data_IF_085604597848
#
_entry.id   IF_085604597848
#
_cell.length_a   1.000
_cell.length_b   1.000
_cell.length_c   1.000
_cell.angle_alpha   90.00
_cell.angle_beta   90.00
_cell.angle_gamma   90.00
#
_symmetry.space_group_name_H-M   'P 1'
#
loop_
_entity.id
_entity.type
_entity.pdbx_description
1 polymer ?
#
# COMPACT_ATOMS: atom_id res chain seq x y z
N UNK A 1 -21.96 -5.90 20.65
CA UNK A 1 -20.96 -6.83 20.12
C UNK A 1 -19.90 -6.13 20.25
N UNK A 2 -18.91 -6.38 21.47
CA UNK A 2 -17.75 -6.35 21.86
C UNK A 2 -16.55 -5.70 20.60
N UNK A 3 -16.50 -4.24 20.49
CA UNK A 3 -15.20 -3.73 19.73
C UNK A 3 -14.00 -4.73 19.33
N UNK A 4 -13.66 -5.41 18.89
CA UNK A 4 -12.71 -6.51 19.02
C UNK A 4 -11.64 -5.76 19.18
N UNK A 5 -10.63 -6.07 20.33
CA UNK A 5 -9.61 -6.12 21.43
C UNK A 5 -8.23 -5.64 19.83
N UNK A 6 -7.93 -4.29 20.21
CA UNK A 6 -7.01 -3.56 19.10
C UNK A 6 -5.80 -4.79 19.61
N UNK A 7 -5.22 -4.93 18.50
CA UNK A 7 -3.92 -5.80 18.12
C UNK A 7 -2.18 -5.36 19.37
N UNK A 8 -2.82 -3.77 18.89
CA UNK A 8 -1.27 -3.07 19.02
C UNK A 8 -1.83 -2.24 20.73
N UNK A 9 -2.77 -3.01 21.21
CA UNK A 9 -3.44 -2.34 23.12
C UNK A 9 -2.80 -4.23 23.83
N UNK A 10 -2.87 -4.65 22.94
CA UNK A 10 -2.58 -6.17 23.74
C UNK A 10 -1.64 -6.03 24.12
N UNK A 11 -1.25 -7.01 25.38
CA UNK A 11 1.08 -6.55 25.85
C UNK A 11 1.30 -8.22 25.34
N UNK A 12 2.51 -8.26 25.19
CA UNK A 12 3.39 -8.85 24.19
C UNK A 12 2.59 -10.57 24.65
N UNK A 13 2.66 -10.18 26.41
CA UNK A 13 2.27 -11.91 27.36
C UNK A 13 1.11 -12.36 26.91
N UNK A 14 -0.07 -11.43 26.37
CA UNK A 14 -1.18 -11.84 25.99
C UNK A 14 -1.74 -11.87 24.81
N UNK A 15 -0.61 -12.08 23.93
CA UNK A 15 -1.21 -12.37 22.44
C UNK A 15 -1.42 -13.90 22.27
N UNK A 16 -1.10 -14.61 22.94
CA UNK A 16 -1.93 -16.02 22.49
C UNK A 16 -2.74 -15.91 23.00
N UNK A 17 -3.71 -15.27 24.36
CA UNK A 17 -4.92 -15.61 24.85
C UNK A 17 -6.01 -14.49 23.36
N UNK A 18 -5.22 -13.84 23.00
CA UNK A 18 -5.83 -12.77 22.08
C UNK A 18 -5.94 -13.76 20.41
N UNK A 19 -5.05 -14.40 20.04
CA UNK A 19 -5.59 -15.02 19.11
C UNK A 19 -6.61 -16.22 19.20
N UNK A 20 -6.14 -16.91 20.93
CA UNK A 20 -7.37 -17.83 20.84
C UNK A 20 -8.81 -17.57 21.05
N UNK A 21 -8.80 -15.79 21.50
CA UNK A 21 -10.35 -15.21 21.43
C UNK A 21 -10.96 -14.75 20.65
N UNK A 22 -10.35 -14.04 19.97
CA UNK A 22 -10.23 -12.86 18.89
C UNK A 22 -9.84 -13.23 17.14
N UNK A 23 -9.03 -14.56 17.22
CA UNK A 23 -8.77 -14.60 15.90
C UNK A 23 -9.16 -16.15 15.89
N UNK A 24 -8.95 -16.65 16.14
CA UNK A 24 -9.71 -18.53 15.60
C UNK A 24 -11.27 -18.25 15.68
N UNK A 25 -11.36 -18.92 14.54
CA UNK A 25 -12.95 -19.07 14.09
C UNK A 25 -13.65 -20.21 15.12
N UNK A 26 -14.57 -19.40 15.07
CA UNK A 26 -15.70 -20.39 16.34
C UNK A 26 -15.60 -21.76 15.49
N UNK A 27 -15.76 -23.20 15.76
CA UNK A 27 -15.91 -24.77 15.36
C UNK A 27 -17.19 -24.85 14.35
N UNK A 28 -18.40 -24.66 15.28
CA UNK A 28 -19.27 -24.91 14.69
C UNK A 28 -19.80 -23.70 13.47
N UNK A 29 -19.45 -23.01 13.50
CA UNK A 29 -19.31 -21.46 12.57
C UNK A 29 -18.92 -22.57 11.23
N UNK A 30 -17.43 -22.47 11.30
CA UNK A 30 -16.27 -23.21 10.06
C UNK A 30 -17.14 -24.36 9.63
N UNK A 31 -17.20 -25.56 10.27
CA UNK A 31 -17.89 -26.35 9.80
C UNK A 31 -19.64 -25.94 9.05
N UNK A 32 -20.34 -24.75 9.64
CA UNK A 32 -21.28 -24.30 8.46
C UNK A 32 -20.91 -23.79 7.14
N UNK A 33 -19.76 -23.23 7.19
CA UNK A 33 -18.83 -22.79 5.81
C UNK A 33 -18.64 -23.87 5.39
N UNK A 34 -18.01 -24.57 5.91
CA UNK A 34 -17.65 -25.85 5.03
C UNK A 34 -18.81 -26.74 4.58
N UNK A 35 -19.88 -26.79 4.81
CA UNK A 35 -21.05 -27.32 4.50
C UNK A 35 -21.94 -26.70 2.82
N UNK A 36 -21.85 -25.10 3.07
CA UNK A 36 -22.38 -24.47 1.76
C UNK A 36 -20.99 -24.76 0.48
N UNK A 37 -19.68 -24.75 1.22
CA UNK A 37 -19.12 -24.94 0.47
C UNK A 37 -18.69 -26.61 -0.55
N UNK A 38 -19.27 -27.38 0.75
CA UNK A 38 -19.28 -28.91 -0.12
C UNK A 38 -20.32 -28.89 -1.15
N UNK A 39 -21.77 -28.34 -1.35
CA UNK A 39 -22.53 -27.92 -2.32
C UNK A 39 -22.07 -27.41 -3.10
N UNK A 40 -20.84 -26.80 -3.28
CA UNK A 40 -20.19 -25.86 -4.60
C UNK A 40 -19.23 -26.86 -4.94
N UNK A 41 -18.67 -28.06 -4.07
CA UNK A 41 -17.41 -28.88 -5.14
C UNK A 41 -18.56 -29.66 -5.21
N UNK A 42 -19.84 -30.21 -4.87
CA UNK A 42 -20.64 -31.38 -5.63
C UNK A 42 -20.98 -30.41 -6.84
N UNK A 43 -21.59 -29.56 -7.33
CA UNK A 43 -22.25 -29.27 -8.10
C UNK A 43 -20.96 -28.99 -9.14
N UNK A 44 -19.53 -28.51 -8.87
CA UNK A 44 -18.38 -28.58 -9.99
C UNK A 44 -18.25 -29.89 -10.34
N UNK A 45 -18.47 -30.92 -9.76
CA UNK A 45 -17.88 -32.47 -9.74
C UNK A 45 -19.25 -33.27 -10.79
N UNK A 46 -20.24 -33.17 -10.76
CA UNK A 46 -21.13 -33.33 -11.44
C UNK A 46 -22.13 -33.13 -12.75
N UNK A 47 -21.60 -31.27 -12.80
CA UNK A 47 -21.30 -30.66 -13.97
C UNK A 47 -20.92 -31.20 -15.06
N UNK A 48 -21.62 -31.17 -16.23
CA UNK A 48 -20.50 -31.65 -17.28
C UNK A 48 -20.23 -30.09 -18.05
N UNK A 49 -19.68 -29.71 -18.61
CA UNK A 49 -19.19 -28.74 -19.28
C UNK A 49 -18.96 -29.33 -20.59
N UNK A 50 -20.01 -28.21 -21.54
CA UNK A 50 -20.02 -28.46 -22.52
C UNK A 50 -19.00 -27.38 -23.62
N UNK A 51 -17.51 -27.75 -23.92
CA UNK A 51 -16.84 -26.79 -24.63
C UNK A 51 -17.31 -25.78 -25.91
N UNK A 52 -16.81 -25.22 -25.94
CA UNK A 52 -16.87 -24.14 -27.29
C UNK A 52 -15.71 -24.05 -27.46
N UNK A 53 -15.45 -23.68 -29.14
CA UNK A 53 -14.58 -23.02 -29.84
C UNK A 53 -13.35 -23.84 -29.63
N UNK A 54 -12.66 -24.78 -29.71
CA UNK A 54 -11.30 -25.57 -29.77
C UNK A 54 -10.97 -25.99 -28.70
N UNK A 55 -12.15 -26.06 -27.68
CA UNK A 55 -12.13 -26.65 -26.22
C UNK A 55 -12.62 -28.22 -26.32
N UNK A 56 -12.18 -29.04 -25.67
CA UNK A 56 -12.79 -30.64 -25.75
C UNK A 56 -14.50 -30.34 -25.79
N UNK A 57 -14.73 -31.33 -26.58
CA UNK A 57 -16.52 -31.49 -26.31
C UNK A 57 -17.00 -31.36 -24.90
N UNK A 58 -16.37 -32.29 -24.13
CA UNK A 58 -17.03 -32.51 -23.10
C UNK A 58 -15.24 -32.09 -22.37
N UNK A 59 -15.83 -30.92 -21.28
CA UNK A 59 -14.56 -30.71 -19.97
C UNK A 59 -15.47 -30.99 -18.83
N UNK A 60 -14.58 -31.54 -18.07
CA UNK A 60 -14.80 -32.49 -17.22
C UNK A 60 -13.42 -32.22 -15.80
N UNK A 61 -14.20 -31.73 -14.30
CA UNK A 61 -13.62 -31.34 -13.38
C UNK A 61 -13.13 -32.82 -12.80
N UNK A 62 -11.56 -32.68 -12.94
CA UNK A 62 -11.17 -33.59 -12.40
C UNK A 62 -10.47 -33.81 -10.82
N UNK A 63 -10.31 -32.52 -10.44
CA UNK A 63 -10.26 -32.08 -9.15
C UNK A 63 -10.80 -31.03 -8.41
N UNK A 64 -11.30 -30.70 -7.22
CA UNK A 64 -11.29 -29.01 -6.61
C UNK A 64 -10.67 -29.29 -5.15
N UNK A 65 -9.87 -28.44 -4.83
CA UNK A 65 -8.60 -28.17 -3.67
C UNK A 65 -8.99 -27.15 -3.40
N UNK A 66 -9.79 -27.01 -1.81
CA UNK A 66 -9.88 -25.82 -0.90
C UNK A 66 -7.97 -24.96 -0.63
N UNK A 67 -8.16 -24.11 -1.04
CA UNK A 67 -6.76 -23.22 -1.14
C UNK A 67 -6.86 -21.93 -0.17
N UNK A 68 -6.24 -21.27 -0.14
CA UNK A 68 -5.84 -20.01 0.89
C UNK A 68 -5.85 -20.27 2.29
N UNK A 69 -6.83 -19.80 3.38
CA UNK A 69 -7.36 -19.51 4.59
C UNK A 69 -7.31 -20.68 4.69
N UNK A 70 -8.59 -21.20 4.41
CA UNK A 70 -9.72 -22.21 4.64
C UNK A 70 -8.81 -23.57 4.61
N UNK A 71 -8.58 -23.82 3.59
CA UNK A 71 -6.85 -24.66 2.98
C UNK A 71 -6.05 -25.23 3.45
N UNK A 72 -5.31 -24.20 3.96
CA UNK A 72 -4.53 -23.81 5.24
C UNK A 72 -4.49 -24.40 6.54
N UNK A 73 -5.89 -24.23 6.65
CA UNK A 73 -6.01 -24.11 8.65
C UNK A 73 -5.30 -22.74 9.15
N UNK A 74 -5.95 -21.59 8.69
CA UNK A 74 -4.96 -20.13 8.84
C UNK A 74 -6.10 -18.89 8.55
N UNK A 75 -7.74 -19.70 8.48
CA UNK A 75 -8.42 -19.12 8.84
C UNK A 75 -8.87 -17.87 9.58
N UNK A 76 -9.33 -17.18 9.72
CA UNK A 76 -9.31 -15.70 10.90
C UNK A 76 -11.03 -16.04 11.04
N UNK A 77 -11.69 -15.13 12.15
CA UNK A 77 -12.51 -15.23 12.76
C UNK A 77 -13.72 -14.31 11.84
N UNK A 78 -13.11 -13.33 11.20
CA UNK A 78 -13.74 -12.61 10.29
C UNK A 78 -13.52 -12.87 8.91
N UNK A 79 -12.46 -13.68 8.34
CA UNK A 79 -12.53 -14.13 7.16
C UNK A 79 -13.90 -14.92 6.59
N UNK A 80 -14.69 -14.72 5.78
CA UNK A 80 -16.13 -15.75 5.05
C UNK A 80 -14.98 -15.50 3.22
N UNK A 81 -13.90 -15.37 3.20
CA UNK A 81 -13.34 -15.80 1.34
C UNK A 81 -12.66 -17.20 1.64
N UNK A 82 -13.80 -17.99 0.58
CA UNK A 82 -13.18 -19.00 0.57
C UNK A 82 -12.88 -19.48 -0.87
N UNK A 83 -11.61 -19.81 -1.41
CA UNK A 83 -10.94 -20.04 -2.49
C UNK A 83 -10.27 -21.59 -2.78
N UNK A 84 -11.01 -21.97 -4.18
CA UNK A 84 -11.46 -23.05 -4.59
C UNK A 84 -10.19 -23.42 -5.75
N UNK A 85 -9.70 -23.79 -6.12
CA UNK A 85 -8.96 -24.59 -7.41
C UNK A 85 -9.68 -25.41 -7.84
N UNK A 86 -9.86 -25.10 -9.27
CA UNK A 86 -9.98 -26.43 -9.90
C UNK A 86 -9.76 -27.04 -10.98
N UNK A 87 -9.62 -28.04 -11.24
CA UNK A 87 -8.72 -28.62 -11.96
C UNK A 87 -9.34 -29.30 -13.28
N UNK A 88 -9.17 -29.25 -15.07
CA UNK A 88 -10.36 -29.81 -15.39
C UNK A 88 -9.23 -30.37 -17.00
N UNK A 89 -10.09 -31.24 -17.16
CA UNK A 89 -9.39 -32.17 -18.56
C UNK A 89 -9.45 -31.28 -19.48
N UNK A 90 -9.70 -30.26 -19.85
CA UNK A 90 -9.30 -29.37 -21.34
C UNK A 90 -8.05 -28.57 -21.17
N UNK A 91 -7.33 -28.62 -20.06
CA UNK A 91 -5.97 -28.41 -20.18
C UNK A 91 -5.20 -28.93 -20.08
N UNK A 92 -4.33 -28.86 -21.39
CA UNK A 92 -2.96 -30.42 -20.94
C UNK A 92 -1.76 -29.54 -20.99
N UNK A 93 -1.65 -28.32 -20.94
CA UNK A 93 -0.55 -27.80 -20.79
C UNK A 93 -0.61 -26.19 -20.21
N UNK A 94 -0.33 -25.42 -19.80
CA UNK A 94 0.12 -23.94 -19.14
C UNK A 94 -0.16 -22.88 -20.74
N UNK A 95 -0.06 -23.63 -21.66
CA UNK A 95 -0.06 -22.90 -22.70
C UNK A 95 -1.90 -22.69 -23.19
N UNK A 96 -2.41 -24.14 -22.92
CA UNK A 96 -3.81 -23.88 -22.85
C UNK A 96 -4.69 -23.13 -22.08
N UNK A 97 -4.13 -23.47 -20.72
CA UNK A 97 -4.28 -22.68 -19.44
C UNK A 97 -4.85 -21.85 -19.80
N UNK A 98 -3.65 -20.69 -20.34
CA UNK A 98 -3.30 -18.72 -20.87
C UNK A 98 -4.40 -19.09 -22.12
N UNK A 99 -4.58 -19.87 -22.78
CA UNK A 99 -5.33 -19.74 -24.31
C UNK A 99 -6.83 -19.49 -24.08
N UNK A 100 -7.37 -20.80 -22.87
CA UNK A 100 -8.44 -20.95 -22.71
C UNK A 100 -9.13 -20.51 -21.53
N UNK A 101 -8.64 -19.93 -20.81
CA UNK A 101 -8.58 -19.43 -18.93
C UNK A 101 -10.06 -18.93 -18.88
N UNK A 102 -10.35 -17.52 -19.74
CA UNK A 102 -10.98 -16.95 -19.85
C UNK A 102 -12.74 -17.58 -20.20
N UNK A 103 -12.36 -18.82 -21.20
CA UNK A 103 -13.52 -19.32 -21.92
C UNK A 103 -13.86 -20.23 -21.06
N UNK A 104 -13.48 -20.80 -20.41
CA UNK A 104 -13.76 -21.61 -19.15
C UNK A 104 -14.29 -21.06 -17.94
N UNK A 105 -13.86 -19.85 -17.59
CA UNK A 105 -14.35 -19.03 -16.40
C UNK A 105 -15.78 -18.69 -17.02
N UNK A 106 -16.08 -18.28 -18.54
CA UNK A 106 -17.01 -17.99 -18.71
C UNK A 106 -18.40 -19.35 -18.79
N UNK A 107 -17.66 -20.70 -19.15
CA UNK A 107 -18.81 -21.65 -18.66
C UNK A 107 -18.94 -22.08 -17.89
N UNK A 108 -18.11 -22.08 -16.85
CA UNK A 108 -17.96 -22.04 -15.30
C UNK A 108 -19.57 -21.34 -14.90
N UNK A 109 -19.49 -19.61 -15.15
CA UNK A 109 -20.00 -18.55 -14.75
C UNK A 109 -21.58 -18.95 -15.33
N UNK A 110 -21.79 -19.46 -16.03
CA UNK A 110 -23.22 -20.00 -16.54
C UNK A 110 -23.36 -20.98 -16.29
N UNK A 111 -23.05 -22.06 -15.76
CA UNK A 111 -23.39 -23.28 -15.00
C UNK A 111 -23.84 -23.05 -13.54
N UNK A 112 -22.87 -22.03 -12.82
CA UNK A 112 -23.12 -21.47 -11.51
C UNK A 112 -24.72 -20.78 -11.56
N UNK A 113 -24.87 -19.84 -12.40
CA UNK A 113 -25.89 -18.92 -12.36
C UNK A 113 -27.11 -19.82 -12.63
N UNK A 114 -27.19 -21.18 -13.31
CA UNK A 114 -28.15 -22.20 -13.46
C UNK A 114 -28.49 -22.77 -12.55
N UNK A 115 -27.47 -23.09 -11.38
CA UNK A 115 -27.61 -23.94 -10.42
C UNK A 115 -28.70 -23.67 -9.08
N UNK A 116 -29.53 -24.71 -9.09
CA UNK A 116 -30.61 -24.55 -8.23
C UNK A 116 -30.09 -24.37 -6.91
N UNK A 117 -29.12 -25.80 -6.46
CA UNK A 117 -28.81 -25.76 -5.19
C UNK A 117 -27.84 -25.29 -4.92
N UNK A 118 -27.53 -23.69 -5.44
CA UNK A 118 -26.92 -22.48 -5.31
C UNK A 118 -27.59 -21.57 -4.65
N UNK A 119 -28.58 -21.48 -5.71
CA UNK A 119 -29.91 -20.52 -5.96
C UNK A 119 -30.71 -20.15 -4.66
N UNK A 120 -30.64 -21.83 -3.93
CA UNK A 120 -31.07 -22.14 -2.73
C UNK A 120 -30.03 -21.76 -1.76
N UNK A 121 -28.91 -21.67 -1.86
CA UNK A 121 -28.19 -21.15 -0.67
C UNK A 121 -27.34 -19.36 -1.42
N UNK A 122 -29.07 -18.64 -1.91
CA UNK A 122 -28.71 -17.57 -1.90
C UNK A 122 -27.80 -16.95 -2.82
N UNK A 123 -27.61 -17.55 -3.92
CA UNK A 123 -26.37 -17.13 -4.59
C UNK A 123 -26.72 -15.09 -5.07
N UNK A 124 -25.19 -14.82 -4.52
CA UNK A 124 -25.53 -13.28 -5.28
C UNK A 124 -23.87 -13.08 -5.62
N UNK A 125 -23.62 -11.54 -6.23
CA UNK A 125 -22.53 -11.39 -7.01
C UNK A 125 -21.73 -12.00 -7.03
N UNK A 126 -22.39 -12.87 -8.65
CA UNK A 126 -21.40 -13.24 -9.20
C UNK A 126 -20.57 -12.40 -10.03
N UNK A 127 -19.64 -12.57 -10.54
CA UNK A 127 -18.45 -11.31 -11.26
C UNK A 127 -17.44 -11.98 -11.51
N UNK A 128 -16.50 -11.69 -12.80
CA UNK A 128 -15.18 -12.01 -13.09
C UNK A 128 -14.73 -10.99 -12.10
N UNK A 129 -13.76 -11.70 -11.34
CA UNK A 129 -12.55 -10.90 -10.92
C UNK A 129 -11.06 -10.57 -11.84
N UNK A 130 -10.37 -9.50 -12.20
CA UNK A 130 -9.72 -9.38 -13.03
C UNK A 130 -8.44 -9.79 -11.92
N UNK A 131 -7.08 -10.32 -12.59
CA UNK A 131 -6.24 -10.69 -11.76
C UNK A 131 -5.42 -11.53 -12.25
N UNK A 132 -3.81 -12.01 -11.64
CA UNK A 132 -3.01 -12.56 -11.92
C UNK A 132 -3.44 -14.11 -11.45
N UNK A 133 -4.17 -14.93 -11.68
CA UNK A 133 -5.17 -15.38 -12.94
C UNK A 133 -6.44 -14.50 -12.56
N UNK A 134 -7.46 -14.36 -13.83
CA UNK A 134 -8.52 -14.38 -13.53
C UNK A 134 -9.29 -15.36 -12.60
N UNK A 135 -10.40 -14.80 -11.90
CA UNK A 135 -11.38 -15.76 -11.24
C UNK A 135 -12.55 -15.05 -11.22
N UNK A 136 -13.56 -16.19 -10.70
CA UNK A 136 -14.58 -16.35 -10.75
C UNK A 136 -15.14 -16.35 -9.19
N UNK A 137 -15.81 -14.80 -9.01
CA UNK A 137 -16.11 -14.82 -7.46
C UNK A 137 -17.86 -14.72 -7.29
N UNK A 138 -18.26 -15.26 -6.25
CA UNK A 138 -19.69 -15.26 -6.23
C UNK A 138 -19.94 -15.18 -4.67
N UNK A 139 -21.17 -14.48 -4.11
CA UNK A 139 -21.58 -15.05 -2.89
C UNK A 139 -22.35 -16.00 -2.27
N UNK A 140 -22.73 -16.84 -1.38
CA UNK A 140 -23.91 -17.92 -0.90
C UNK A 140 -23.70 -17.85 0.62
N UNK A 141 -24.79 -18.41 1.11
CA UNK A 141 -25.12 -18.37 2.61
C UNK A 141 -24.78 -19.18 3.11
N UNK A 142 -24.76 -19.70 4.58
CA UNK A 142 -24.86 -20.91 5.15
C UNK A 142 -26.35 -20.99 5.36
N UNK A 143 -26.51 -22.49 5.40
CA UNK A 143 -28.10 -22.66 5.44
C UNK A 143 -28.74 -22.61 7.09
N UNK A 144 -27.69 -22.83 8.25
CA UNK A 144 -28.17 -22.02 9.76
C UNK A 144 -28.61 -20.51 9.69
N UNK A 145 -27.72 -20.64 9.73
CA UNK A 145 -27.27 -19.08 9.92
C UNK A 145 -27.52 -17.35 9.31
N UNK A 146 -27.43 -18.24 8.18
CA UNK A 146 -27.77 -17.14 6.51
C UNK A 146 -26.88 -16.38 6.58
N UNK A 147 -25.50 -16.30 7.15
CA UNK A 147 -24.05 -15.81 6.66
C UNK A 147 -23.65 -15.65 5.82
N UNK A 148 -23.22 -15.02 4.94
CA UNK A 148 -22.74 -14.13 3.82
C UNK A 148 -21.31 -14.93 3.42
N UNK A 149 -21.06 -15.93 2.38
CA UNK A 149 -19.57 -16.58 2.35
C UNK A 149 -19.41 -16.03 1.10
N UNK A 150 -17.93 -15.33 0.45
CA UNK A 150 -17.62 -14.92 -0.61
C UNK A 150 -16.97 -16.50 -1.17
N UNK A 151 -16.95 -17.33 -2.57
CA UNK A 151 -16.52 -18.17 -2.63
C UNK A 151 -15.48 -17.60 -4.27
N UNK A 152 -14.50 -17.80 -4.30
CA UNK A 152 -13.67 -17.97 -5.20
C UNK A 152 -13.06 -18.66 -5.88
N UNK A 153 -13.64 -19.38 -7.58
CA UNK A 153 -13.02 -19.95 -8.26
C UNK A 153 -11.88 -19.98 -9.35
N UNK A 154 -11.10 -20.63 -9.06
CA UNK A 154 -9.34 -20.68 -10.09
C UNK A 154 -9.56 -21.68 -10.74
N UNK A 155 -9.88 -21.78 -12.31
CA UNK A 155 -9.58 -23.28 -13.17
C UNK A 155 -8.11 -22.97 -13.04
N UNK A 156 -7.91 -24.43 -13.45
CA UNK A 156 -6.04 -24.76 -13.08
C UNK A 156 -5.62 -25.77 -14.06
N UNK A 157 -4.81 -25.96 -14.59
CA UNK A 157 -3.81 -27.11 -15.12
C UNK A 157 -3.38 -27.85 -14.23
N UNK A 158 -3.72 -29.53 -14.32
CA UNK A 158 -3.48 -30.28 -13.60
C UNK A 158 -1.92 -30.41 -13.94
N UNK A 159 -0.98 -29.44 -13.77
CA UNK A 159 0.50 -30.19 -13.75
C UNK A 159 1.17 -31.49 -12.93
N UNK A 160 0.65 -31.73 -11.37
CA UNK A 160 0.71 -32.36 -10.83
C UNK A 160 -0.40 -33.54 -10.81
N UNK A 161 0.91 -34.83 -11.12
CA UNK A 161 0.16 -35.92 -11.37
C UNK A 161 -0.48 -35.98 -9.49
N UNK A 162 -0.72 -37.35 -9.45
CA UNK A 162 -0.94 -38.05 -8.24
C UNK A 162 -0.23 -38.61 -7.04
N UNK A 163 0.56 -37.45 -6.96
CA UNK A 163 1.69 -37.45 -6.12
C UNK A 163 1.57 -37.91 -4.87
N UNK A 164 2.81 -38.49 -4.43
CA UNK A 164 3.12 -38.77 -2.89
C UNK A 164 2.95 -37.62 -2.11
N UNK A 165 2.48 -37.68 -0.79
CA UNK A 165 2.60 -36.50 -0.08
C UNK A 165 4.42 -36.25 0.13
N UNK A 166 4.61 -35.07 0.05
CA UNK A 166 6.22 -35.35 0.20
C UNK A 166 6.85 -35.12 -1.01
N UNK A 167 6.24 -35.42 -2.26
CA UNK A 167 7.52 -35.35 -3.46
C UNK A 167 7.97 -34.30 -4.20
N UNK A 168 9.11 -33.87 -4.46
CA UNK A 168 9.42 -33.10 -5.42
C UNK A 168 8.71 -32.92 -6.39
N UNK A 169 8.09 -31.91 -7.35
CA UNK A 169 7.98 -32.33 -8.44
C UNK A 169 8.96 -32.47 -9.61
N UNK A 170 8.83 -33.49 -10.55
CA UNK A 170 9.86 -33.46 -11.70
C UNK A 170 9.96 -32.14 -12.36
N UNK A 171 11.49 -31.67 -12.37
CA UNK A 171 12.02 -30.56 -12.65
C UNK A 171 11.57 -30.44 -14.55
N UNK A 172 10.65 -31.21 -14.61
CA UNK A 172 10.48 -31.16 -16.28
C UNK A 172 9.31 -30.27 -16.15
N UNK A 173 8.47 -30.48 -15.16
CA UNK A 173 7.19 -29.59 -14.67
C UNK A 173 7.29 -27.80 -14.84
N UNK A 174 8.35 -27.87 -14.20
CA UNK A 174 9.13 -26.01 -14.02
C UNK A 174 9.42 -25.67 -14.92
N UNK A 175 10.15 -26.94 -16.26
CA UNK A 175 10.85 -26.34 -17.54
C UNK A 175 9.86 -26.35 -18.58
N UNK A 176 8.40 -26.78 -18.37
CA UNK A 176 7.59 -26.35 -19.01
C UNK A 176 6.77 -25.06 -18.62
N UNK A 177 6.98 -24.93 -17.28
CA UNK A 177 5.92 -23.92 -16.90
C UNK A 177 7.07 -22.54 -17.05
N UNK A 178 8.09 -22.31 -16.88
CA UNK A 178 9.12 -21.58 -17.65
C UNK A 178 9.17 -21.26 -19.53
N UNK A 179 8.99 -22.32 -19.99
CA UNK A 179 8.57 -22.06 -21.35
C UNK A 179 7.60 -21.84 -22.11
N UNK A 180 6.44 -21.86 -20.89
CA UNK A 180 4.88 -21.41 -21.54
C UNK A 180 4.98 -19.81 -21.27
N UNK A 181 6.33 -19.20 -20.54
CA UNK A 181 6.23 -17.76 -21.11
C UNK A 181 5.23 -17.11 -20.56
N UNK A 182 4.10 -17.30 -19.43
CA UNK A 182 3.30 -16.58 -18.85
C UNK A 182 3.97 -15.50 -18.39
N UNK A 183 2.24 -14.67 -17.55
CA UNK A 183 3.00 -13.62 -16.57
C UNK A 183 3.48 -14.32 -15.17
N UNK A 184 4.67 -13.98 -14.57
CA UNK A 184 4.92 -14.30 -13.26
C UNK A 184 4.14 -14.17 -11.82
N UNK A 185 3.36 -15.60 -11.41
CA UNK A 185 2.47 -15.76 -11.11
C UNK A 185 0.59 -16.49 -11.36
N UNK A 186 0.70 -16.21 -12.82
CA UNK A 186 -0.13 -16.78 -13.88
C UNK A 186 -1.32 -18.33 -13.61
N UNK A 187 0.18 -18.95 -13.33
CA UNK A 187 -0.05 -20.48 -13.19
C UNK A 187 0.37 -20.61 -11.85
N UNK A 188 0.49 -19.89 -10.57
CA UNK A 188 0.07 -20.32 -9.66
C UNK A 188 -1.18 -21.44 -9.35
N UNK A 189 -1.99 -21.52 -9.42
CA UNK A 189 -2.66 -22.23 -8.82
C UNK A 189 -2.66 -23.90 -9.61
N UNK A 190 -1.68 -24.28 -10.62
CA UNK A 190 -1.66 -25.51 -10.73
C UNK A 190 -0.93 -26.01 -9.71
N UNK A 191 0.06 -25.50 -8.86
CA UNK A 191 0.82 -25.60 -8.41
C UNK A 191 0.16 -25.52 -6.54
N UNK A 192 -1.20 -25.08 -6.46
CA UNK A 192 -1.49 -24.93 -5.54
C UNK A 192 -1.72 -25.78 -3.79
N UNK A 193 -1.75 -27.36 -4.60
CA UNK A 193 -1.51 -27.73 -3.18
C UNK A 193 -0.05 -27.96 -2.71
N UNK A 194 0.98 -27.86 -3.30
CA UNK A 194 2.06 -27.40 -2.73
C UNK A 194 2.11 -26.19 -1.87
N UNK A 195 1.14 -25.08 -2.33
CA UNK A 195 1.49 -24.08 -1.77
C UNK A 195 0.45 -23.87 -0.22
N UNK A 196 -0.52 -25.26 -0.45
CA UNK A 196 -1.20 -25.51 0.47
C UNK A 196 -1.01 -26.77 1.71
N UNK A 197 0.24 -27.49 1.12
CA UNK A 197 0.87 -28.61 1.83
C UNK A 197 1.77 -27.66 2.71
N UNK A 198 2.77 -26.74 2.32
CA UNK A 198 3.51 -25.97 2.75
C UNK A 198 3.33 -24.98 4.30
N UNK A 199 1.81 -24.89 4.64
CA UNK A 199 1.47 -24.03 5.36
C UNK A 199 0.52 -25.12 6.03
N UNK A 200 0.14 -25.79 5.62
CA UNK A 200 -0.91 -26.19 6.50
C UNK A 200 -0.11 -27.61 7.44
N UNK A 201 0.75 -28.14 7.32
CA UNK A 201 1.83 -29.35 7.77
C UNK A 201 2.34 -28.45 9.26
N UNK A 202 2.35 -27.28 9.24
CA UNK A 202 3.59 -26.31 10.05
C UNK A 202 2.64 -26.82 11.21
N UNK A 203 3.27 -26.81 12.33
CA UNK A 203 2.82 -26.72 13.65
C UNK A 203 1.73 -25.75 14.23
N UNK A 204 0.94 -25.96 15.54
CA UNK A 204 -0.17 -25.05 15.72
C UNK A 204 -0.04 -23.68 16.54
N UNK A 205 1.28 -23.61 16.82
CA UNK A 205 1.57 -22.56 17.50
C UNK A 205 2.31 -21.71 16.33
N UNK A 206 2.85 -22.14 15.14
CA UNK A 206 2.97 -21.37 13.66
C UNK A 206 1.68 -20.93 13.00
N UNK A 207 1.36 -22.07 12.92
CA UNK A 207 -0.09 -21.49 12.64
C UNK A 207 -1.00 -20.37 13.50
N UNK A 208 -0.99 -20.07 14.45
CA UNK A 208 -1.18 -19.05 15.46
C UNK A 208 -0.87 -17.71 14.86
N UNK A 209 0.24 -17.75 15.00
CA UNK A 209 1.80 -16.97 14.95
C UNK A 209 1.17 -15.92 13.02
N UNK A 210 0.57 -17.30 12.32
CA UNK A 210 0.39 -16.69 10.65
C UNK A 210 -0.89 -16.28 11.16
N UNK A 211 -2.28 -16.41 11.74
CA UNK A 211 -3.08 -16.00 11.83
C UNK A 211 -2.80 -14.41 12.80
N UNK A 212 -1.85 -13.86 13.41
CA UNK A 212 -1.55 -13.15 14.21
C UNK A 212 -0.69 -12.32 12.84
N UNK A 213 0.22 -12.28 12.18
CA UNK A 213 0.20 -11.82 10.77
C UNK A 213 -0.64 -11.43 10.08
N UNK A 214 -1.47 -12.44 9.92
CA UNK A 214 -2.29 -11.76 9.02
C UNK A 214 -3.40 -10.55 9.29
N UNK A 215 -3.70 -10.93 10.80
CA UNK A 215 -4.76 -10.03 11.27
C UNK A 215 -3.71 -8.66 11.49
N UNK A 216 -2.99 -8.43 11.64
CA UNK A 216 -1.74 -7.27 11.77
C UNK A 216 -2.13 -6.52 10.27
N UNK A 217 -1.80 -7.56 9.10
CA UNK A 217 -1.56 -7.45 7.90
C UNK A 217 -2.78 -6.80 7.19
N UNK A 218 -3.87 -7.59 7.75
CA UNK A 218 -5.87 -6.61 7.31
C UNK A 218 -5.97 -5.65 7.35
N UNK A 219 -5.18 -5.13 8.95
CA UNK A 219 -5.41 -4.04 9.35
C UNK A 219 -5.09 -3.06 8.93
N UNK A 220 -5.27 -2.02 8.68
CA UNK A 220 -4.94 -0.49 7.95
C UNK A 220 -4.11 0.04 9.34
N UNK A 221 -3.20 0.04 8.51
CA UNK A 221 -1.54 1.01 9.54
C UNK A 221 -2.71 2.04 10.50
N UNK A 222 -3.06 1.83 11.76
CA UNK A 222 -3.54 3.45 12.29
C UNK A 222 -2.46 4.21 11.87
N UNK A 223 -3.22 5.67 12.53
CA UNK A 223 -2.76 6.75 12.92
C UNK A 223 -2.03 6.23 14.20
N UNK A 224 -0.87 6.85 14.02
CA UNK A 224 -0.15 6.76 15.84
C UNK A 224 -0.06 8.57 16.34
N UNK A 225 -0.63 8.32 17.51
CA UNK A 225 -0.16 9.65 18.30
C UNK A 225 1.06 9.98 18.32
N UNK A 226 1.41 10.81 17.78
CA UNK A 226 3.18 11.98 17.81
C UNK A 226 2.84 12.69 18.96
N UNK A 227 4.05 13.02 19.92
CA UNK A 227 4.06 14.22 20.80
C UNK A 227 5.24 14.36 20.56
N UNK A 228 5.22 15.88 19.99
CA UNK A 228 6.46 16.67 19.18
C UNK A 228 7.01 17.43 20.88
N UNK A 229 8.43 17.26 21.29
CA UNK A 229 8.72 17.82 22.11
C UNK A 229 9.12 18.97 21.42
N UNK A 230 9.48 20.13 22.27
CA UNK A 230 10.87 21.16 21.71
C UNK A 230 11.05 22.07 23.07
N UNK A 231 11.96 22.07 23.21
CA UNK A 231 12.84 22.75 24.12
C UNK A 231 11.78 24.63 24.53
N UNK A 232 11.43 24.74 25.71
CA UNK A 232 11.17 25.94 25.84
C UNK A 232 9.48 25.87 25.13
N UNK A 233 8.38 24.87 24.65
CA UNK A 233 7.56 25.18 24.09
C UNK A 233 6.61 23.62 24.22
N UNK A 234 5.37 23.95 24.59
CA UNK A 234 4.19 23.17 25.04
C UNK A 234 4.36 22.02 24.09
N UNK A 235 4.41 20.65 24.39
CA UNK A 235 4.25 19.43 23.47
C UNK A 235 3.19 19.65 22.56
N UNK A 236 3.50 19.20 21.10
CA UNK A 236 2.30 19.07 20.22
C UNK A 236 2.03 17.72 19.74
N UNK A 237 0.98 17.70 19.80
CA UNK A 237 0.09 16.15 19.32
C UNK A 237 0.04 15.85 18.21
N UNK A 238 0.29 15.17 17.11
CA UNK A 238 -0.21 15.16 15.70
C UNK A 238 -0.30 13.70 15.42
N UNK A 239 -1.56 13.03 14.75
CA UNK A 239 -1.60 12.07 14.21
C UNK A 239 -1.41 11.57 12.89
N UNK A 240 -0.55 10.92 12.76
CA UNK A 240 0.44 10.18 11.71
C UNK A 240 0.24 9.09 11.53
N UNK A 241 0.16 8.65 10.02
CA UNK A 241 0.03 7.23 9.58
C UNK A 241 1.61 7.00 9.27
N UNK A 242 2.03 6.05 10.03
CA UNK A 242 3.42 5.27 10.07
C UNK A 242 3.69 5.20 8.85
N UNK A 243 3.85 5.11 7.93
CA UNK A 243 3.82 4.39 6.59
C UNK A 243 4.34 5.71 5.75
N UNK A 244 3.79 6.66 6.31
CA UNK A 244 4.06 7.62 5.92
C UNK A 244 5.28 8.70 5.58
N UNK A 245 6.01 9.46 4.83
CA UNK A 245 7.32 10.20 5.07
C UNK A 245 7.39 11.09 6.31
N UNK A 246 8.04 10.69 6.85
CA UNK A 246 8.74 11.82 8.33
C UNK A 246 8.52 13.56 7.54
N UNK A 247 8.99 13.57 5.80
CA UNK A 247 8.52 14.71 5.54
C UNK A 247 7.27 15.57 5.79
N UNK A 248 6.31 14.82 5.48
CA UNK A 248 4.73 15.46 5.77
C UNK A 248 4.51 15.75 7.20
N UNK A 249 5.21 15.08 7.93
CA UNK A 249 5.10 15.27 9.87
C UNK A 249 5.96 17.02 10.16
N UNK A 250 6.95 17.30 9.11
CA UNK A 250 7.79 18.09 9.17
C UNK A 250 7.15 19.38 8.64
N UNK A 251 6.50 19.56 7.46
CA UNK A 251 5.24 20.16 7.11
C UNK A 251 3.97 20.54 8.13
N UNK A 252 3.63 19.45 8.55
CA UNK A 252 2.56 19.77 8.93
C UNK A 252 2.69 20.20 10.81
N UNK A 253 3.93 19.98 11.53
CA UNK A 253 4.98 21.54 12.49
C UNK A 253 5.21 22.36 11.79
N UNK A 254 5.41 22.51 10.69
CA UNK A 254 5.82 24.05 9.81
C UNK A 254 4.79 25.00 10.00
N UNK A 255 3.51 24.26 9.16
CA UNK A 255 2.17 24.80 9.48
C UNK A 255 1.53 24.57 11.17
N UNK A 256 1.53 24.47 11.98
CA UNK A 256 1.21 24.38 13.00
C UNK A 256 1.83 25.28 14.09
N UNK A 257 3.36 25.66 13.96
CA UNK A 257 4.28 26.08 14.86
C UNK A 257 4.86 27.55 14.40
N UNK A 258 4.23 27.41 13.18
CA UNK A 258 4.93 28.89 12.08
C UNK A 258 6.46 28.88 11.78
N UNK A 259 7.36 27.38 12.24
CA UNK A 259 8.71 27.66 11.82
C UNK A 259 9.25 27.94 10.50
N UNK A 260 9.97 28.81 10.34
CA UNK A 260 10.93 28.74 8.99
C UNK A 260 12.16 28.48 8.81
N UNK A 261 12.96 27.61 9.99
CA UNK A 261 14.23 26.95 10.11
C UNK A 261 13.96 25.78 9.86
N UNK A 262 15.29 25.12 9.37
CA UNK A 262 15.28 24.06 9.46
C UNK A 262 15.33 22.69 10.59
N UNK A 263 14.16 21.91 10.12
CA UNK A 263 14.08 20.82 11.40
C UNK A 263 14.46 19.72 11.09
N UNK A 264 14.77 19.06 12.40
CA UNK A 264 15.59 18.17 12.85
C UNK A 264 14.94 17.28 13.99
N UNK A 265 13.93 15.95 13.51
CA UNK A 265 13.34 14.95 14.34
C UNK A 265 14.43 14.08 14.84
N UNK A 266 14.53 13.79 16.12
CA UNK A 266 14.81 12.96 16.75
C UNK A 266 14.32 11.64 17.70
N UNK A 267 14.46 10.59 17.70
CA UNK A 267 13.81 9.62 18.81
C UNK A 267 14.61 8.87 19.37
N UNK A 268 13.92 8.23 20.59
CA UNK A 268 15.22 7.42 21.17
C UNK A 268 13.96 6.85 22.12
N UNK A 269 14.84 5.11 21.70
CA UNK A 269 13.81 4.10 22.42
C UNK A 269 14.57 4.33 24.15
N UNK A 270 13.27 3.88 25.05
CA UNK A 270 14.10 3.86 26.68
C UNK A 270 15.12 2.77 26.37
N UNK A 271 16.15 3.26 27.12
CA UNK A 271 17.59 2.71 27.10
C UNK A 271 18.37 2.94 25.80
N UNK A 272 18.16 3.05 24.63
CA UNK A 272 18.49 2.83 23.27
C UNK A 272 19.85 4.82 23.02
N UNK A 273 20.08 4.69 22.10
CA UNK A 273 20.71 5.46 21.46
C UNK A 273 19.96 6.36 21.35
N UNK A 274 20.00 7.36 20.49
CA UNK A 274 19.29 8.69 19.87
C UNK A 274 19.67 8.64 18.68
N UNK A 275 18.59 8.43 17.66
CA UNK A 275 18.67 8.33 16.50
C UNK A 275 17.87 9.72 15.38
N UNK A 276 18.70 10.13 14.30
CA UNK A 276 18.23 11.27 13.30
C UNK A 276 17.26 11.05 12.58
N UNK A 277 15.99 11.48 12.20
CA UNK A 277 15.26 10.86 11.58
C UNK A 277 14.65 11.64 10.23
N UNK A 278 15.24 10.79 9.16
CA UNK A 278 15.57 11.00 7.87
C UNK A 278 14.25 11.60 7.18
N UNK A 279 14.39 12.60 6.24
CA UNK A 279 13.05 13.13 5.84
C UNK A 279 12.12 12.32 4.79
N UNK A 280 13.09 11.47 4.02
CA UNK A 280 12.38 10.58 2.89
C UNK A 280 11.76 9.46 3.58
N UNK A 281 12.54 8.88 4.83
CA UNK A 281 12.09 7.82 5.60
C UNK A 281 10.55 7.92 5.83
N UNK A 282 10.01 6.76 6.35
CA UNK A 282 8.74 6.20 6.88
C UNK A 282 8.61 6.70 8.37
N UNK A 283 8.24 6.44 9.33
CA UNK A 283 8.15 5.97 10.54
C UNK A 283 8.03 4.81 10.86
N UNK A 284 7.38 3.81 10.25
CA UNK A 284 7.78 2.29 10.19
C UNK A 284 8.94 1.89 9.53
N UNK A 285 9.56 2.68 8.81
CA UNK A 285 11.11 2.23 9.18
C UNK A 285 12.01 2.47 10.02
N UNK A 286 11.47 3.49 10.94
CA UNK A 286 12.26 3.12 12.61
C UNK A 286 11.59 2.52 13.27
N UNK A 287 10.65 1.54 12.73
CA UNK A 287 10.31 0.24 13.77
C UNK A 287 9.05 1.22 14.88
N UNK A 288 8.72 2.54 14.35
CA UNK A 288 7.58 2.99 15.24
C UNK A 288 6.47 2.58 14.56
N UNK A 289 5.60 2.00 15.42
CA UNK A 289 3.97 1.82 15.29
C UNK A 289 3.28 2.14 16.04
N UNK A 290 3.49 2.96 17.30
CA UNK A 290 2.89 3.16 18.60
C UNK A 290 2.92 4.67 18.91
N UNK A 291 1.83 5.24 20.10
CA UNK A 291 1.73 6.16 20.27
C UNK A 291 3.40 6.85 20.59
N UNK A 292 4.13 7.73 20.36
CA UNK A 292 5.77 8.05 21.30
C UNK A 292 6.09 9.12 20.91
N UNK A 293 7.23 9.72 21.72
CA UNK A 293 7.48 11.22 21.67
C UNK A 293 9.06 11.61 20.94
N UNK A 294 8.70 12.32 20.09
CA UNK A 294 9.96 12.82 19.46
C UNK A 294 10.07 14.09 19.70
N UNK A 295 11.77 14.26 19.48
CA UNK A 295 12.17 15.51 20.10
C UNK A 295 12.12 16.20 18.35
N UNK A 296 11.98 18.00 18.69
CA UNK A 296 12.30 18.59 17.28
C UNK A 296 13.24 19.60 17.75
N UNK A 297 14.52 20.01 16.95
CA UNK A 297 15.54 20.73 17.11
C UNK A 297 15.12 21.25 15.85
N UNK A 298 14.85 22.82 16.12
CA UNK A 298 14.62 24.06 14.95
C UNK A 298 15.51 24.86 14.77
N UNK A 299 16.39 24.47 13.97
CA UNK A 299 17.96 25.46 13.61
C UNK A 299 17.27 26.80 13.09
N UNK A 300 17.36 27.57 13.47
CA UNK A 300 17.10 29.28 12.58
C UNK A 300 18.39 29.28 11.70
N UNK A 301 18.43 28.86 10.67
CA UNK A 301 19.05 29.69 9.28
C UNK A 301 19.13 31.10 9.73
N UNK A 302 20.38 31.63 10.22
CA UNK A 302 20.71 33.03 10.01
C UNK A 302 20.08 34.00 9.76
N UNK A 303 19.12 34.77 10.01
CA UNK A 303 18.74 36.17 9.03
C UNK A 303 20.31 36.81 8.41
N UNK A 304 20.62 37.04 7.03
CA UNK A 304 21.37 36.99 6.01
C UNK A 304 21.46 38.38 5.60
N UNK A 305 22.25 38.59 5.45
CA UNK A 305 22.72 40.64 5.37
C UNK A 305 23.08 40.27 3.89
N UNK A 306 21.88 40.67 2.94
CA UNK A 306 22.87 41.16 1.51
C UNK A 306 22.77 42.18 0.98
N UNK A 307 23.82 42.76 0.31
CA UNK A 307 24.00 44.04 -0.29
C UNK A 307 23.42 44.09 -1.75
N UNK A 308 22.62 45.38 -1.64
CA UNK A 308 22.03 45.60 -3.07
C UNK A 308 23.18 46.72 -3.47
N UNK A 309 23.84 46.42 -4.70
CA UNK A 309 24.65 47.79 -5.05
C UNK A 309 23.01 48.18 -6.47
N UNK A 310 23.57 49.44 -6.13
CA UNK A 310 22.52 50.65 -7.02
C UNK A 310 23.18 51.03 -8.56
N UNK A 311 22.27 51.56 -9.15
CA UNK A 311 22.98 52.11 -10.20
C UNK A 311 24.11 53.29 -10.37
N UNK A 312 23.87 53.90 -9.31
CA UNK A 312 24.67 55.19 -8.81
C UNK A 312 25.81 54.89 -8.25
N UNK A 313 26.25 53.32 -8.46
CA UNK A 313 27.36 52.91 -7.49
C UNK A 313 27.25 52.10 -6.06
N UNK A 314 26.67 52.98 -4.85
CA UNK A 314 26.43 52.60 -4.18
C UNK A 314 25.52 51.45 -3.55
N UNK A 315 26.16 50.91 -2.38
CA UNK A 315 25.69 49.29 -1.75
C UNK A 315 24.65 49.63 -0.55
N UNK A 316 23.83 49.08 -0.63
CA UNK A 316 22.62 49.40 0.81
C UNK A 316 22.76 47.26 1.39
N UNK A 317 22.34 47.42 2.92
CA UNK A 317 23.04 46.41 3.55
C UNK A 317 20.79 46.17 3.81
N UNK A 318 20.43 45.23 3.36
CA UNK A 318 18.85 44.57 3.58
C UNK A 318 19.18 43.32 3.90
N UNK A 319 18.23 42.80 5.83
CA UNK A 319 18.12 41.62 6.16
C UNK A 319 17.37 40.85 5.28
N UNK A 320 17.54 39.40 5.25
CA UNK A 320 16.91 38.79 4.78
C UNK A 320 17.17 37.52 5.27
N UNK A 321 15.96 36.63 4.98
CA UNK A 321 16.07 35.47 5.39
C UNK A 321 15.86 34.36 3.76
N UNK A 322 17.10 33.21 3.84
CA UNK A 322 16.96 32.49 2.22
C UNK A 322 15.77 31.62 2.35
N UNK A 323 14.99 31.71 2.80
CA UNK A 323 13.37 31.41 2.30
C UNK A 323 12.52 32.18 2.20
N UNK A 324 12.78 33.67 2.04
CA UNK A 324 12.14 35.52 1.18
C UNK A 324 11.79 34.68 -0.02
N UNK A 325 11.12 35.33 -0.30
CA UNK A 325 11.30 35.68 -2.09
C UNK A 325 11.65 36.97 -2.28
N UNK A 326 12.14 36.89 -3.75
CA UNK A 326 12.87 38.06 -4.10
C UNK A 326 11.76 39.09 -3.98
N UNK A 327 10.21 38.84 -4.50
CA UNK A 327 9.86 39.82 -4.17
C UNK A 327 9.27 40.68 -2.42
N UNK A 328 9.84 40.05 -1.74
CA UNK A 328 10.22 40.79 -0.37
C UNK A 328 10.85 41.52 0.10
N UNK A 329 12.47 41.13 -1.07
CA UNK A 329 13.58 41.97 -0.98
C UNK A 329 13.48 43.43 -1.51
N UNK A 330 12.27 43.31 -2.67
CA UNK A 330 12.29 44.29 -3.75
C UNK A 330 10.91 45.24 -2.42
N UNK A 331 10.25 44.73 -1.97
CA UNK A 331 9.13 45.57 -1.21
C UNK A 331 10.07 46.19 -0.24
N UNK A 332 11.14 45.96 0.77
CA UNK A 332 12.35 46.31 1.36
C UNK A 332 13.05 47.41 0.69
N UNK A 333 13.65 47.45 -0.84
CA UNK A 333 14.22 48.40 -1.59
C UNK A 333 13.06 49.58 -1.93
N UNK A 334 11.86 49.14 -1.88
CA UNK A 334 11.03 50.58 -2.42
C UNK A 334 10.61 51.51 -1.11
N UNK A 335 10.56 50.60 -0.30
CA UNK A 335 10.36 51.14 1.38
C UNK A 335 11.09 52.00 1.61
N UNK A 336 12.47 51.73 1.25
CA UNK A 336 13.84 52.39 1.65
C UNK A 336 14.30 53.54 0.59
N UNK A 337 13.99 52.83 -0.79
CA UNK A 337 14.70 54.01 -1.45
C UNK A 337 13.67 54.24 -3.01
N UNK A 338 11.97 53.86 -2.45
CA UNK A 338 11.54 54.59 -2.87
C UNK A 338 11.29 54.62 -4.56
N UNK A 339 12.00 53.08 -4.83
CA UNK A 339 11.26 52.51 -6.11
C UNK A 339 10.42 51.48 -6.26
N UNK A 340 9.54 51.99 -6.96
CA UNK A 340 8.84 51.01 -7.21
C UNK A 340 9.14 49.50 -7.88
N UNK A 341 8.51 48.58 -6.82
CA UNK A 341 8.42 47.46 -7.17
C UNK A 341 8.88 46.56 -9.00
N UNK A 342 8.05 47.09 -9.33
CA UNK A 342 7.46 46.53 -10.80
C UNK A 342 8.94 47.32 -11.90
N UNK A 343 9.65 48.91 -11.38
CA UNK A 343 11.08 48.90 -11.77
C UNK A 343 11.74 48.23 -11.90
N UNK A 344 11.77 47.49 -11.01
CA UNK A 344 13.36 46.97 -9.96
C UNK A 344 13.54 45.70 -10.75
N UNK A 345 14.70 45.53 -11.41
CA UNK A 345 15.23 44.25 -11.33
C UNK A 345 16.48 44.20 -11.15
N UNK A 346 16.41 43.16 -10.27
CA UNK A 346 17.99 42.50 -9.26
C UNK A 346 18.13 41.45 -10.26
N UNK A 347 19.56 41.59 -10.05
CA UNK A 347 20.54 40.47 -10.89
C UNK A 347 21.55 39.77 -9.89
N UNK A 348 21.62 38.47 -9.63
CA UNK A 348 22.78 38.03 -8.98
C UNK A 348 23.40 37.17 -10.07
N UNK A 349 25.02 36.81 -10.09
CA UNK A 349 25.59 36.17 -10.79
C UNK A 349 25.73 35.82 -12.44
N UNK A 350 24.86 37.33 -12.67
CA UNK A 350 24.53 37.09 -14.36
C UNK A 350 23.10 36.34 -14.48
N UNK A 351 22.39 36.15 -13.24
CA UNK A 351 20.71 35.73 -13.76
C UNK A 351 19.30 36.75 -13.09
N UNK A 352 18.53 37.12 -13.60
CA UNK A 352 17.77 37.62 -13.34
C UNK A 352 16.69 36.95 -12.29
N UNK A 353 16.68 37.68 -11.05
CA UNK A 353 15.56 36.90 -9.94
C UNK A 353 13.98 37.29 -10.21
N UNK A 354 13.30 36.54 -10.46
CA UNK A 354 12.01 36.53 -10.35
C UNK A 354 11.22 36.45 -8.83
N UNK A 355 10.22 36.87 -9.15
CA UNK A 355 9.50 37.49 -7.67
C UNK A 355 9.13 36.31 -6.84
N UNK A 356 9.21 35.03 -7.69
CA UNK A 356 8.08 34.16 -7.10
C UNK A 356 9.12 32.57 -6.70
N UNK A 357 10.57 33.48 -6.85
CA UNK A 357 11.35 32.16 -6.43
C UNK A 357 11.97 32.34 -4.88
N UNK A 358 12.40 31.68 -3.91
CA UNK A 358 12.79 32.58 -2.66
C UNK A 358 14.50 32.58 -2.96
N UNK A 359 15.30 33.54 -2.01
CA UNK A 359 16.39 34.07 -2.51
C UNK A 359 17.58 32.71 -2.09
N UNK A 360 17.07 31.07 -1.55
CA UNK A 360 18.08 30.17 -1.23
C UNK A 360 17.91 28.80 -2.92
N UNK A 361 16.91 29.34 -3.62
CA UNK A 361 17.04 29.04 -4.74
C UNK A 361 18.53 29.47 -5.71
N UNK A 362 18.55 30.53 -5.59
CA UNK A 362 19.64 31.14 -6.30
C UNK A 362 20.59 31.08 -5.87
N UNK A 363 20.94 30.41 -4.25
CA UNK A 363 22.04 30.37 -3.79
C UNK A 363 22.37 31.73 -3.22
N UNK A 364 21.72 32.63 -2.80
CA UNK A 364 22.44 33.86 -2.32
C UNK A 364 22.95 33.79 -0.34
N UNK A 365 23.71 34.04 -0.32
CA UNK A 365 24.50 33.94 1.20
C UNK A 365 24.88 35.15 1.62
N UNK A 366 25.00 34.95 3.12
CA UNK A 366 25.30 36.37 4.02
C UNK A 366 26.20 36.98 2.92
N UNK A 367 25.93 38.30 3.05
CA UNK A 367 27.16 39.14 2.31
C UNK A 367 27.45 39.43 1.00
N UNK A 368 26.26 38.48 0.32
CA UNK A 368 26.52 38.25 -1.49
C UNK A 368 25.84 39.79 -1.41
N UNK A 369 25.94 40.11 -3.29
CA UNK A 369 25.62 41.46 -3.56
C UNK A 369 25.10 41.21 -4.84
N UNK A 370 23.72 41.75 -4.49
CA UNK A 370 22.97 41.98 -5.70
C UNK A 370 23.13 43.17 -6.65
N UNK A 371 23.03 43.33 -7.81
CA UNK A 371 22.82 44.85 -8.73
C UNK A 371 21.48 44.97 -9.04
N UNK A 372 21.26 45.83 -8.46
CA UNK A 372 19.46 46.71 -8.98
C UNK A 372 19.96 47.42 -10.37
N UNK A 373 18.96 47.27 -11.46
CA UNK A 373 18.86 48.31 -12.41
C UNK A 373 17.22 48.65 -12.43
N UNK A 374 17.23 49.73 -12.75
CA UNK A 374 15.88 50.47 -13.45
C UNK A 374 15.57 49.65 -14.44
N UNK A 375 14.25 49.17 -14.51
CA UNK A 375 13.55 48.75 -16.03
C UNK A 375 13.11 50.68 -16.48
N UNK A 376 13.62 50.93 -17.82
CA UNK A 376 13.04 52.02 -18.48
C UNK A 376 11.54 51.44 -19.08
N UNK A 377 10.66 52.35 -19.20
CA UNK A 377 9.29 51.91 -19.88
C UNK A 377 9.89 52.26 -21.45
N UNK A 378 9.77 50.91 -21.77
CA UNK A 378 9.50 50.93 -23.59
C UNK A 378 10.16 49.62 -24.21
N UNK A 379 10.22 48.70 -23.47
CA UNK A 379 10.73 46.98 -24.37
C UNK A 379 9.82 46.18 -24.33
N UNK A 380 9.42 45.55 -25.15
CA UNK A 380 7.99 44.68 -25.43
C UNK A 380 8.76 43.32 -24.87
N UNK A 381 7.40 42.59 -24.17
CA UNK A 381 7.72 41.12 -24.01
C UNK A 381 7.41 39.90 -24.44
N UNK A 382 7.96 40.58 -26.02
CA UNK A 382 8.55 38.96 -26.66
C UNK A 382 9.29 39.48 -27.56
N UNK A 383 9.50 38.80 -28.78
CA UNK A 383 10.37 38.78 -29.81
C UNK A 383 9.44 38.41 -30.71
N UNK A 384 9.58 38.85 -32.29
CA UNK A 384 8.68 38.83 -33.39
C UNK A 384 9.02 37.16 -34.16
N UNK A 385 7.94 36.49 -34.31
CA UNK A 385 7.85 34.85 -34.67
C UNK A 385 8.27 34.91 -36.21
#
# INVERSE_FOLDING_TARGET
>A
MALAQELYGVPASRLDSFVAQWLQPNRGWKEEVLEAVRTVEQFLRRENLQGQRGLDQEVRVLKVVKVGSFGNGTVLRSEADVELVVFLSCFRSFREEAKYHQAVLRLIWEKVWQCQDLLDLGLSDLCMTQGSPNALTFTIQTRGTAVPINVTIVPAYRALGPSVLNSQPPPEVYVSLIKACGYPGSFSPSFSELQRYFVKHRPTKVKSLLRLLKHWYQQSARDIQLTVEQWGRSDLMLWVNPYEPIKKVKEKIRQSRGSSGLQRLSFQEPGGERQLLRSHCSWAYYGIFSDTRVCLLDTVSPEIQVFVKNPDGGSHAYAAHPSHFVRSLKEQIEDRQGLHREQQRLEFRGHVLQDWFDLGYYGIQDSDTLVLSEKRAGEPLFPPC
#
